data_IF_423405580960
#
_entry.id   IF_423405580960
#
_cell.length_a   1.000
_cell.length_b   1.000
_cell.length_c   1.000
_cell.angle_alpha   90.00
_cell.angle_beta   90.00
_cell.angle_gamma   90.00
#
_symmetry.space_group_name_H-M   'P 1'
#
loop_
_entity.id
_entity.type
_entity.pdbx_description
1 polymer ?
#
# COMPACT_ATOMS: atom_id res chain seq x y z
N UNK A 1 -8.24 -9.12 32.19
CA UNK A 1 -6.77 -8.32 32.57
C UNK A 1 -7.19 -8.07 30.83
N UNK A 2 -7.94 -6.87 30.92
CA UNK A 2 -8.03 -6.40 29.12
C UNK A 2 -6.71 -5.62 29.04
N UNK A 3 -6.14 -6.19 27.97
CA UNK A 3 -4.80 -5.66 27.23
C UNK A 3 -5.58 -4.76 26.32
N UNK A 4 -5.46 -3.80 26.84
CA UNK A 4 -5.83 -2.51 25.26
C UNK A 4 -4.25 -2.48 24.57
N UNK A 5 -4.01 -3.08 24.08
CA UNK A 5 -2.15 -2.78 23.09
C UNK A 5 -3.21 -1.87 21.96
N UNK A 6 -2.51 -1.14 22.49
CA UNK A 6 -2.69 0.52 21.94
C UNK A 6 -2.80 0.10 20.17
N UNK A 7 -3.74 0.35 19.65
CA UNK A 7 -3.81 0.28 18.26
C UNK A 7 -3.03 2.01 17.50
N UNK A 8 -1.33 1.92 17.35
CA UNK A 8 -1.10 3.13 17.01
C UNK A 8 -1.89 3.28 15.79
N UNK A 9 -2.34 4.60 15.71
CA UNK A 9 -3.48 5.03 14.48
C UNK A 9 -2.18 5.39 13.26
N UNK A 10 -2.37 4.27 12.23
CA UNK A 10 -1.85 4.87 10.37
C UNK A 10 -1.26 6.36 10.67
N UNK A 11 -2.60 7.14 10.94
CA UNK A 11 -2.38 8.79 11.66
C UNK A 11 -1.16 8.94 12.11
N UNK A 12 -1.00 8.24 12.93
CA UNK A 12 0.31 8.81 13.68
C UNK A 12 2.22 8.65 13.02
N UNK A 13 1.72 7.90 11.99
CA UNK A 13 2.61 7.72 10.88
C UNK A 13 3.07 9.22 9.75
N UNK A 14 1.88 9.99 9.81
CA UNK A 14 1.94 11.15 8.86
C UNK A 14 2.49 12.29 9.82
N UNK A 15 2.70 13.73 9.25
CA UNK A 15 3.13 14.90 9.82
C UNK A 15 2.16 15.28 9.57
N UNK A 16 1.38 16.93 10.12
CA UNK A 16 0.50 17.53 10.17
C UNK A 16 0.21 18.52 8.71
N UNK A 17 0.92 17.87 8.02
CA UNK A 17 1.32 18.34 6.39
C UNK A 17 0.83 17.37 5.40
N UNK A 18 0.30 15.87 6.28
CA UNK A 18 -0.30 14.88 5.45
C UNK A 18 0.74 14.06 4.89
N UNK A 19 2.17 14.49 5.12
CA UNK A 19 3.55 13.62 4.58
C UNK A 19 3.96 12.35 5.75
N UNK A 20 4.69 11.76 5.09
CA UNK A 20 4.90 10.55 5.56
C UNK A 20 6.47 10.91 6.33
N UNK A 21 6.28 10.48 7.96
CA UNK A 21 7.11 11.10 8.68
C UNK A 21 8.68 9.93 8.65
N UNK A 22 8.51 8.73 8.32
CA UNK A 22 9.31 7.59 8.40
C UNK A 22 8.40 6.23 8.31
N UNK A 23 9.27 5.57 7.18
CA UNK A 23 8.73 3.97 7.11
C UNK A 23 8.62 3.34 8.14
N UNK A 24 7.93 2.74 8.53
CA UNK A 24 8.17 1.73 9.84
C UNK A 24 8.74 0.61 9.78
N UNK A 25 9.98 0.38 10.81
CA UNK A 25 10.59 -0.86 10.66
C UNK A 25 9.69 -2.03 11.48
N UNK A 26 8.35 -2.26 11.79
CA UNK A 26 7.89 -2.53 12.24
C UNK A 26 7.08 -3.57 10.82
N UNK A 27 6.60 -4.63 10.20
CA UNK A 27 6.39 -5.62 9.22
C UNK A 27 4.84 -5.13 9.37
N UNK A 28 4.32 -5.02 10.64
CA UNK A 28 2.91 -4.94 10.45
C UNK A 28 2.46 -3.71 10.82
N UNK A 29 2.76 -2.76 11.16
CA UNK A 29 2.96 -1.40 10.75
C UNK A 29 3.28 -0.32 9.83
N UNK A 30 4.50 -0.99 8.97
CA UNK A 30 4.52 -0.94 7.21
C UNK A 30 3.82 -1.52 6.53
N UNK A 31 2.69 -2.87 6.88
CA UNK A 31 1.61 -3.13 5.94
C UNK A 31 0.04 -2.33 6.55
N UNK A 32 -0.01 -2.26 7.77
CA UNK A 32 -1.31 -0.91 7.38
C UNK A 32 -0.76 0.27 6.91
N UNK A 33 0.51 0.92 6.73
CA UNK A 33 0.97 2.05 6.30
C UNK A 33 0.27 1.64 4.54
N UNK A 34 1.06 0.84 4.07
CA UNK A 34 0.58 0.50 2.83
C UNK A 34 -0.70 0.12 2.02
N UNK A 35 -1.27 -0.56 3.35
CA UNK A 35 -2.54 -0.86 3.04
C UNK A 35 -3.64 0.63 2.99
N UNK A 36 -3.23 1.19 3.92
CA UNK A 36 -3.87 2.98 3.73
C UNK A 36 -3.38 3.64 2.78
N UNK A 37 -2.33 4.23 2.23
CA UNK A 37 -1.90 4.48 0.91
C UNK A 37 -2.43 3.48 -0.01
N UNK A 38 -2.81 2.41 0.02
CA UNK A 38 -3.20 1.74 -1.15
C UNK A 38 -4.81 2.51 -1.10
N UNK A 39 -5.63 2.49 -0.14
CA UNK A 39 -6.55 2.69 -0.41
C UNK A 39 -6.43 4.21 -0.60
N UNK A 40 -6.24 5.13 0.19
CA UNK A 40 -6.31 6.70 -0.01
C UNK A 40 -5.50 6.71 -0.93
N UNK A 41 -4.85 6.60 -2.15
CA UNK A 41 -4.34 6.89 -2.87
C UNK A 41 -4.59 6.51 -4.44
N UNK A 42 -5.51 5.08 -4.39
CA UNK A 42 -5.85 4.56 -5.72
C UNK A 42 -7.26 4.15 -5.41
N UNK A 43 -8.01 4.51 -6.43
CA UNK A 43 -9.39 3.98 -6.40
C UNK A 43 -9.38 2.11 -7.04
N UNK A 44 -10.24 1.20 -6.52
CA UNK A 44 -10.66 -0.36 -6.75
C UNK A 44 -10.85 -0.02 -8.30
N UNK A 45 -10.41 -0.91 -8.74
CA UNK A 45 -10.71 -1.17 -10.80
C UNK A 45 -10.41 -0.27 -11.32
N UNK A 46 -9.89 0.72 -11.40
CA UNK A 46 -8.94 1.88 -11.92
C UNK A 46 -7.32 1.47 -12.24
N UNK A 47 -7.10 2.04 -13.70
CA UNK A 47 -5.72 1.28 -13.76
C UNK A 47 -5.24 3.22 -13.81
N UNK A 48 -4.19 2.52 -13.10
CA UNK A 48 -3.14 4.19 -12.95
C UNK A 48 -1.81 3.80 -13.95
N UNK A 49 -1.57 4.57 -14.68
CA UNK A 49 0.10 4.93 -15.22
C UNK A 49 0.83 5.11 -14.45
N UNK A 50 2.24 4.82 -14.55
CA UNK A 50 3.08 4.97 -14.06
C UNK A 50 3.49 6.12 -13.81
N UNK A 51 3.74 7.21 -14.37
CA UNK A 51 3.43 8.33 -14.23
C UNK A 51 2.29 9.09 -13.15
N UNK A 52 1.40 8.59 -12.90
CA UNK A 52 -0.50 9.00 -11.75
C UNK A 52 0.60 8.35 -10.79
N UNK A 53 0.85 6.88 -10.69
CA UNK A 53 1.51 6.18 -9.72
C UNK A 53 2.68 6.85 -8.47
N UNK A 54 3.33 7.75 -9.64
CA UNK A 54 4.54 8.37 -9.28
C UNK A 54 4.04 9.61 -8.48
N UNK A 55 3.36 10.26 -9.23
CA UNK A 55 2.71 11.82 -8.57
C UNK A 55 1.90 11.25 -7.33
N UNK A 56 0.75 10.47 -7.29
CA UNK A 56 0.35 10.25 -6.55
C UNK A 56 1.26 9.85 -5.16
N UNK A 57 2.05 8.94 -4.95
CA UNK A 57 3.29 8.61 -3.78
C UNK A 57 4.04 10.08 -3.58
N UNK A 58 4.34 10.88 -4.73
CA UNK A 58 5.58 12.02 -4.32
C UNK A 58 4.61 13.02 -3.28
N UNK A 59 3.66 12.74 -3.36
CA UNK A 59 2.25 14.01 -2.48
C UNK A 59 2.91 13.10 -1.03
N UNK A 60 3.02 12.40 -0.92
CA UNK A 60 3.36 11.33 0.19
C UNK A 60 4.41 11.61 1.25
N UNK A 61 6.02 10.98 0.05
CA UNK A 61 7.26 10.91 0.58
C UNK A 61 7.88 11.17 -0.46
N UNK A 62 9.13 11.56 -0.25
CA UNK A 62 10.35 11.98 -1.61
C UNK A 62 10.94 10.54 -2.10
N UNK A 63 10.82 9.53 -1.21
CA UNK A 63 11.19 8.05 -1.78
C UNK A 63 10.00 7.11 -2.28
N UNK A 64 9.06 8.09 -3.35
CA UNK A 64 7.84 7.37 -3.71
C UNK A 64 8.93 6.08 -4.64
N UNK A 65 9.82 5.68 -5.12
CA UNK A 65 10.17 4.55 -6.20
C UNK A 65 10.30 3.48 -4.99
N UNK A 66 10.41 3.82 -3.68
CA UNK A 66 10.85 2.22 -2.27
C UNK A 66 9.21 2.28 -1.73
N UNK A 67 7.98 3.07 -2.30
CA UNK A 67 6.87 3.15 -1.68
C UNK A 67 6.21 1.99 -2.30
N UNK A 68 6.55 2.80 -3.88
CA UNK A 68 6.21 1.84 -4.86
C UNK A 68 6.30 0.56 -5.23
N UNK A 69 7.60 0.21 -4.94
CA UNK A 69 8.04 -0.96 -4.79
C UNK A 69 7.56 -2.05 -3.11
N UNK A 70 7.52 -1.17 -2.69
CA UNK A 70 6.23 -1.84 -1.46
C UNK A 70 5.18 -2.31 -1.48
N UNK A 71 4.18 -1.30 -2.01
CA UNK A 71 3.14 -1.32 -2.28
C UNK A 71 3.01 -2.93 -3.18
N UNK A 72 3.95 -3.00 -4.54
CA UNK A 72 3.87 -4.11 -5.41
C UNK A 72 4.06 -5.37 -4.76
N UNK A 73 5.45 -5.06 -3.74
CA UNK A 73 6.27 -6.22 -3.11
C UNK A 73 5.05 -6.83 -2.14
N UNK A 74 4.42 -5.87 -1.21
CA UNK A 74 2.94 -6.00 -0.46
C UNK A 74 1.69 -7.03 -1.03
N UNK A 75 1.43 -6.50 -2.34
CA UNK A 75 0.82 -7.26 -3.09
C UNK A 75 -0.82 -6.21 -2.58
N UNK A 76 -0.57 -4.54 -2.66
CA UNK A 76 -1.57 -3.79 -2.20
C UNK A 76 -1.45 -3.35 -3.55
N UNK A 77 -0.35 -3.09 -4.69
CA UNK A 77 -0.27 -2.79 -5.99
C UNK A 77 -0.57 -4.20 -7.11
N UNK A 78 -0.80 -4.11 -7.86
CA UNK A 78 -0.28 -5.03 -8.79
C UNK A 78 0.22 -4.11 -10.44
N UNK A 79 1.35 -4.55 -10.78
CA UNK A 79 1.61 -3.56 -12.29
C UNK A 79 1.50 -5.08 -13.60
N UNK A 80 1.39 -4.48 -14.47
CA UNK A 80 1.28 -5.00 -15.77
C UNK A 80 2.92 -5.16 -16.22
N UNK A 81 2.96 -6.23 -16.87
CA UNK A 81 4.15 -6.64 -17.44
C UNK A 81 4.93 -6.03 -18.19
N UNK A 82 4.44 -5.10 -18.57
CA UNK A 82 5.25 -4.29 -19.66
C UNK A 82 5.40 -2.64 -18.40
N UNK A 83 4.79 -2.61 -17.57
CA UNK A 83 4.70 -1.82 -16.32
C UNK A 83 4.00 -0.55 -16.92
N UNK A 84 3.46 -0.77 -17.58
CA UNK A 84 2.97 0.94 -18.07
C UNK A 84 1.27 1.13 -17.40
N UNK A 85 0.90 0.10 -16.40
CA UNK A 85 0.15 0.29 -15.76
C UNK A 85 -0.04 -0.60 -14.26
N UNK A 86 -0.64 -0.16 -13.21
CA UNK A 86 -1.29 -0.17 -12.24
C UNK A 86 -2.57 -0.24 -11.72
N UNK A 87 -2.96 -1.24 -10.57
CA UNK A 87 -4.45 -1.46 -9.98
C UNK A 87 -3.77 -1.89 -8.59
N UNK A 88 -4.92 -1.04 -8.00
CA UNK A 88 -4.87 -1.54 -6.55
C UNK A 88 -5.56 -2.90 -6.38
N UNK A 89 -5.49 -4.04 -5.42
CA UNK A 89 -5.43 -4.94 -4.96
C UNK A 89 -5.94 -4.81 -3.96
N UNK A 90 -7.29 -5.49 -3.48
CA UNK A 90 -8.05 -5.52 -2.34
C UNK A 90 -7.39 -7.03 -2.32
N UNK A 91 -6.23 -7.06 -0.84
CA UNK A 91 -5.81 -8.22 -0.14
C UNK A 91 -7.63 -8.17 0.39
N UNK A 92 -7.88 -9.22 -0.02
CA UNK A 92 -9.24 -9.82 0.89
C UNK A 92 -7.92 -10.81 1.77
N UNK A 93 -7.84 -10.69 2.79
CA UNK A 93 -7.93 -11.61 4.02
C UNK A 93 -8.54 -12.70 3.89
N UNK A 94 -8.47 -13.57 2.86
CA UNK A 94 -9.10 -14.47 2.82
C UNK A 94 -8.05 -15.78 3.75
N UNK A 95 -8.32 -16.39 4.57
CA UNK A 95 -7.35 -17.32 5.54
C UNK A 95 -7.58 -18.45 4.47
N UNK A 96 -7.18 -19.06 3.20
CA UNK A 96 -7.55 -20.16 2.25
C UNK A 96 -6.78 -20.15 1.35
N UNK A 97 -6.29 -20.93 0.86
CA UNK A 97 -6.03 -21.37 -0.14
C UNK A 97 -6.89 -21.79 -1.24
N UNK A 98 -6.25 -21.16 -2.39
CA UNK A 98 -7.16 -21.19 -3.79
C UNK A 98 -6.10 -21.30 -4.86
N UNK A 99 -5.24 -22.24 -5.14
CA UNK A 99 -4.94 -22.62 -6.45
C UNK A 99 -5.80 -22.85 -7.21
N UNK A 100 -6.09 -22.07 -8.21
CA UNK A 100 -6.53 -22.00 -9.29
C UNK A 100 -6.42 -21.73 -10.64
N UNK A 101 -5.36 -22.51 -11.55
CA UNK A 101 -6.12 -23.50 -12.25
C UNK A 101 -5.90 -23.20 -13.63
N UNK A 102 -4.88 -23.53 -14.40
CA UNK A 102 -4.50 -23.72 -15.59
C UNK A 102 -4.59 -24.96 -15.65
N UNK A 103 -5.51 -25.88 -16.49
CA UNK A 103 -5.66 -27.17 -17.34
C UNK A 103 -6.64 -27.37 -17.72
#
# INVERSE_FOLDING_TARGET
MTSHLSSSTVADLFSADGRLKAVPRRAARREALLAHLAATLFEDGRAYGEPEVNEALKGVHEDFPALRRHLVTGGFLSRTKDGSAYRRQQRTDAPGDAITAVA
#
